data_IF_156213980198
#
_entry.id   IF_156213980198
#
_cell.length_a   1.000
_cell.length_b   1.000
_cell.length_c   1.000
_cell.angle_alpha   90.00
_cell.angle_beta   90.00
_cell.angle_gamma   90.00
#
_symmetry.space_group_name_H-M   'P 1'
#
loop_
_entity.id
_entity.type
_entity.pdbx_description
1 polymer ?
#
# COMPACT_ATOMS: atom_id res chain seq x y z
N UNK A 1 42.77 -19.23 -9.94
CA UNK A 1 42.41 -18.51 -9.03
C UNK A 1 41.52 -17.42 -10.25
N UNK A 2 39.90 -17.88 -10.10
CA UNK A 2 38.88 -17.30 -10.64
C UNK A 2 38.57 -16.06 -10.11
N UNK A 3 38.65 -14.61 -10.50
CA UNK A 3 37.93 -13.34 -10.28
C UNK A 3 36.36 -13.56 -9.96
N UNK A 4 36.15 -13.67 -8.86
CA UNK A 4 34.81 -13.30 -8.52
C UNK A 4 33.92 -12.31 -9.13
N UNK A 5 33.24 -11.74 -10.21
CA UNK A 5 32.16 -10.72 -10.51
C UNK A 5 31.23 -10.42 -9.53
N UNK A 6 31.32 -9.65 -8.53
CA UNK A 6 30.28 -9.06 -7.42
C UNK A 6 30.08 -8.35 -8.80
N UNK A 7 29.21 -9.13 -9.15
CA UNK A 7 27.19 -8.25 -9.29
C UNK A 7 27.27 -7.04 -8.53
N UNK A 8 27.29 -5.58 -8.84
CA UNK A 8 26.74 -4.43 -7.80
C UNK A 8 25.55 -4.90 -7.75
N UNK A 9 24.66 -4.95 -6.67
CA UNK A 9 23.68 -4.64 -6.60
C UNK A 9 22.95 -3.26 -7.08
N UNK A 10 22.42 -2.76 -8.07
CA UNK A 10 22.49 -1.55 -9.00
C UNK A 10 21.19 -1.10 -7.83
N UNK A 11 21.60 -0.22 -7.05
CA UNK A 11 19.74 0.69 -6.29
C UNK A 11 18.93 0.31 -7.29
N UNK A 12 17.89 -0.83 -6.45
CA UNK A 12 16.43 -0.66 -7.19
C UNK A 12 15.93 0.89 -7.00
N UNK A 13 15.66 1.58 -8.26
CA UNK A 13 15.23 2.25 -8.05
C UNK A 13 13.49 2.68 -6.74
N UNK A 14 13.54 3.69 -6.42
CA UNK A 14 12.53 3.23 -5.40
C UNK A 14 11.41 4.23 -5.95
N UNK A 15 10.35 3.85 -5.61
CA UNK A 15 9.26 4.36 -6.30
C UNK A 15 8.04 4.60 -4.90
N UNK A 16 6.89 5.63 -5.45
CA UNK A 16 6.23 6.10 -4.15
C UNK A 16 4.62 5.12 -4.18
N UNK A 17 4.59 4.36 -3.68
CA UNK A 17 3.17 3.86 -4.46
C UNK A 17 2.09 4.41 -2.84
N UNK A 18 0.91 4.76 -3.59
CA UNK A 18 -0.23 5.48 -2.83
C UNK A 18 -1.45 4.72 -2.71
N UNK A 19 -2.16 4.31 -1.70
CA UNK A 19 -3.12 3.69 -1.38
C UNK A 19 -4.33 4.63 -0.59
N UNK A 20 -5.35 4.34 -1.65
CA UNK A 20 -6.56 5.06 -0.91
C UNK A 20 -7.59 4.22 -0.61
N UNK A 21 -7.82 4.18 0.97
CA UNK A 21 -8.83 3.43 1.34
C UNK A 21 -10.08 4.18 1.42
N UNK A 22 -11.18 3.44 1.47
CA UNK A 22 -12.44 3.84 1.37
C UNK A 22 -13.07 2.72 2.47
N UNK A 23 -13.57 3.46 3.87
CA UNK A 23 -13.56 2.86 4.69
C UNK A 23 -15.72 3.07 4.43
N UNK A 24 -16.72 2.18 4.89
CA UNK A 24 -17.96 2.78 4.59
C UNK A 24 -18.63 1.74 6.00
N UNK A 25 -19.13 2.76 6.57
CA UNK A 25 -19.50 2.13 7.80
C UNK A 25 -21.33 2.49 8.20
N UNK A 26 -22.04 1.57 8.44
CA UNK A 26 -23.71 1.71 8.88
C UNK A 26 -23.55 3.08 9.11
N UNK A 27 -24.23 4.30 8.59
CA UNK A 27 -24.51 5.79 9.21
C UNK A 27 -25.59 5.60 10.46
N UNK A 28 -25.43 6.96 10.82
CA UNK A 28 -27.14 6.77 11.91
C UNK A 28 -28.23 6.54 11.78
N UNK A 29 -28.37 7.13 10.41
CA UNK A 29 -29.80 6.85 9.65
C UNK A 29 -29.58 5.76 8.84
N UNK A 30 -30.99 4.70 9.34
CA UNK A 30 -30.95 3.65 8.32
C UNK A 30 -30.56 3.84 6.45
N UNK A 31 -30.55 3.03 6.06
CA UNK A 31 -30.00 3.69 4.55
C UNK A 31 -29.37 4.45 4.31
N UNK A 32 -28.20 4.82 5.14
CA UNK A 32 -27.00 5.86 4.51
C UNK A 32 -25.73 5.39 5.13
N UNK A 33 -24.91 4.98 4.27
CA UNK A 33 -24.00 4.51 4.82
C UNK A 33 -22.69 6.20 5.01
N UNK A 34 -21.65 6.21 6.38
CA UNK A 34 -21.21 6.74 6.73
C UNK A 34 -19.55 6.50 5.72
N UNK A 35 -19.30 7.63 4.84
CA UNK A 35 -18.13 6.65 3.81
C UNK A 35 -16.97 8.13 4.60
N UNK A 36 -15.56 7.36 5.00
CA UNK A 36 -14.37 7.54 5.61
C UNK A 36 -13.79 7.51 4.29
N UNK A 37 -12.80 8.46 3.85
CA UNK A 37 -11.83 8.06 2.97
C UNK A 37 -10.39 8.63 3.29
N UNK A 38 -9.29 7.90 3.41
CA UNK A 38 -8.02 8.11 3.89
C UNK A 38 -6.91 7.57 2.91
N UNK A 39 -6.03 8.17 2.81
CA UNK A 39 -4.67 7.99 1.98
C UNK A 39 -3.38 7.64 2.31
N UNK A 40 -2.76 7.04 2.06
CA UNK A 40 -1.56 6.24 2.72
C UNK A 40 -0.48 6.24 1.47
N UNK A 41 0.85 6.27 1.53
CA UNK A 41 1.85 6.06 0.77
C UNK A 41 3.26 5.18 1.39
N UNK A 42 3.93 4.89 0.91
CA UNK A 42 4.88 3.94 1.07
C UNK A 42 5.78 3.90 -0.22
N UNK A 43 7.06 3.34 0.31
CA UNK A 43 8.30 3.77 -0.96
C UNK A 43 8.32 2.30 -0.97
N UNK A 44 8.12 2.14 -2.56
CA UNK A 44 8.87 0.30 -2.79
C UNK A 44 10.27 0.68 -3.81
N UNK A 45 10.58 -0.91 -3.52
CA UNK A 45 11.92 -1.32 -4.04
C UNK A 45 11.31 -1.64 -5.38
N UNK A 46 11.66 -0.53 -6.51
CA UNK A 46 11.27 -1.83 -8.31
C UNK A 46 12.18 -2.98 -7.81
N UNK A 47 11.41 -3.65 -8.62
CA UNK A 47 12.53 -5.37 -9.10
C UNK A 47 13.24 -4.60 -10.35
N UNK A 48 14.48 -4.95 -10.37
CA UNK A 48 15.57 -4.79 -11.43
C UNK A 48 15.22 -5.12 -13.00
N UNK A 49 14.32 -6.86 -12.66
CA UNK A 49 13.43 -6.88 -13.80
C UNK A 49 12.03 -7.23 -14.00
N UNK A 50 11.49 -6.25 -13.62
CA UNK A 50 10.15 -5.46 -13.95
C UNK A 50 9.84 -3.78 -13.63
N UNK A 51 10.04 -3.43 -14.36
CA UNK A 51 10.07 -1.77 -14.47
C UNK A 51 8.74 -1.27 -14.33
N UNK A 52 7.67 -2.35 -15.05
CA UNK A 52 6.09 -1.79 -15.22
C UNK A 52 5.58 -2.73 -13.88
N UNK A 53 6.33 -3.43 -12.68
CA UNK A 53 5.30 -4.17 -11.65
C UNK A 53 4.52 -2.96 -11.20
N UNK A 54 2.97 -2.97 -11.71
CA UNK A 54 2.13 -2.84 -11.02
C UNK A 54 1.72 -3.44 -10.04
N UNK A 55 2.33 -4.87 -9.80
CA UNK A 55 1.98 -5.46 -8.34
C UNK A 55 2.84 -5.22 -7.54
N UNK A 56 1.98 -4.58 -6.44
CA UNK A 56 2.94 -4.92 -5.30
C UNK A 56 1.81 -5.97 -4.12
N UNK A 57 2.64 -6.55 -2.70
CA UNK A 57 1.96 -7.60 -1.85
C UNK A 57 1.74 -6.76 -0.77
N UNK A 58 0.41 -6.97 -0.12
CA UNK A 58 0.00 -6.36 1.29
C UNK A 58 0.08 -7.80 2.06
N UNK A 59 0.79 -7.76 3.47
CA UNK A 59 1.32 -9.23 3.79
C UNK A 59 0.50 -9.77 5.12
N UNK A 60 -0.76 -9.01 5.32
CA UNK A 60 -1.16 -9.08 6.81
C UNK A 60 -0.52 -10.27 7.94
N UNK A 61 0.08 -10.09 9.08
CA UNK A 61 0.57 -11.08 9.94
C UNK A 61 -0.09 -10.99 10.89
N UNK A 62 -0.95 -11.40 11.43
CA UNK A 62 -1.59 -11.85 12.84
C UNK A 62 -0.88 -12.50 13.92
N UNK A 63 -0.84 -12.19 14.77
CA UNK A 63 -0.19 -13.05 16.14
C UNK A 63 -1.38 -13.63 17.42
N UNK A 64 -1.14 -14.82 17.22
CA UNK A 64 -2.54 -15.55 18.29
C UNK A 64 -2.19 -16.21 19.59
N UNK A 65 -1.57 -15.53 20.49
CA UNK A 65 -0.27 -16.62 21.12
C UNK A 65 1.09 -16.97 20.35
N UNK A 66 0.94 -18.35 20.91
CA UNK A 66 2.16 -18.76 19.75
C UNK A 66 1.70 -19.00 18.34
N UNK A 67 0.69 -18.70 18.17
CA UNK A 67 0.72 -18.93 16.47
C UNK A 67 0.69 -17.56 15.67
N UNK A 68 1.34 -17.95 14.61
CA UNK A 68 1.60 -16.58 13.51
C UNK A 68 0.40 -17.02 12.30
N UNK A 69 -0.55 -16.26 11.83
CA UNK A 69 -1.17 -16.37 10.57
C UNK A 69 -0.42 -14.85 9.30
N UNK A 70 -0.06 -15.42 8.55
CA UNK A 70 0.39 -14.95 7.46
C UNK A 70 -0.97 -14.68 6.72
N UNK A 71 -1.89 -13.43 6.13
CA UNK A 71 -2.57 -13.30 4.93
C UNK A 71 -1.71 -12.70 4.23
N UNK A 72 -1.40 -13.09 2.84
CA UNK A 72 -0.94 -12.27 1.57
C UNK A 72 -2.02 -11.78 0.82
N UNK A 73 -2.23 -10.54 0.20
CA UNK A 73 -2.90 -10.02 -0.85
C UNK A 73 -2.13 -9.07 -1.54
N UNK A 74 -1.87 -9.28 -3.46
CA UNK A 74 -1.53 -8.64 -4.57
C UNK A 74 -2.61 -7.67 -4.47
N UNK A 75 -1.78 -6.32 -4.56
CA UNK A 75 -2.47 -5.05 -5.03
C UNK A 75 -1.82 -4.65 -6.34
N UNK A 76 -2.85 -4.62 -7.26
CA UNK A 76 -2.33 -4.01 -8.69
C UNK A 76 -2.77 -2.50 -8.58
N UNK A 77 -1.66 -1.69 -8.79
CA UNK A 77 -1.57 -0.81 -8.59
C UNK A 77 -1.96 0.35 -10.43
N UNK A 78 -2.88 1.25 -9.90
CA UNK A 78 -3.08 1.90 -11.30
C UNK A 78 -2.89 3.78 -11.28
N UNK A 79 -2.58 4.14 -12.30
CA UNK A 79 -2.11 5.62 -12.77
C UNK A 79 -1.27 6.05 -12.48
N UNK A 80 -0.15 5.31 -12.95
CA UNK A 80 1.81 5.71 -13.07
C UNK A 80 2.06 6.99 -13.62
N UNK A 81 2.20 7.59 -13.00
CA UNK A 81 2.79 9.22 -13.28
C UNK A 81 4.76 9.17 -13.10
N UNK A 82 5.12 8.93 -14.57
CA UNK A 82 6.45 9.15 -14.64
C UNK A 82 7.41 10.49 -14.13
N UNK A 83 7.07 11.23 -14.33
CA UNK A 83 7.39 12.81 -13.40
C UNK A 83 7.33 12.81 -12.43
N UNK A 84 6.38 12.14 -11.11
CA UNK A 84 7.10 11.89 -9.95
C UNK A 84 7.15 10.64 -9.45
N UNK A 85 7.39 9.74 -10.23
CA UNK A 85 7.36 7.86 -9.90
C UNK A 85 6.17 7.75 -8.67
N UNK A 86 5.15 8.04 -8.84
CA UNK A 86 4.15 7.43 -8.06
C UNK A 86 2.42 6.68 -8.93
N UNK A 87 2.61 5.98 -8.06
CA UNK A 87 1.36 5.05 -8.21
C UNK A 87 -0.29 5.38 -7.46
N UNK A 88 -1.19 5.03 -7.82
CA UNK A 88 -2.35 5.08 -7.16
C UNK A 88 -2.94 3.37 -6.67
N UNK A 89 -3.39 3.06 -6.03
CA UNK A 89 -4.44 1.93 -5.56
C UNK A 89 -5.40 1.92 -4.93
N UNK A 90 -6.84 2.02 -5.28
CA UNK A 90 -8.13 2.31 -4.91
C UNK A 90 -8.85 0.96 -3.85
N UNK A 91 -8.66 0.83 -2.70
CA UNK A 91 -9.85 -0.41 -1.96
C UNK A 91 -10.66 0.66 -1.39
N UNK A 92 -12.21 -0.38 -1.45
CA UNK A 92 -13.35 0.04 -0.70
C UNK A 92 -12.86 -1.05 0.79
N UNK A 93 -13.12 -0.68 1.94
CA UNK A 93 -13.42 -1.59 2.97
C UNK A 93 -14.04 -1.51 3.82
N UNK A 94 -15.60 -2.37 4.22
CA UNK A 94 -16.30 -2.22 5.05
C UNK A 94 -15.97 -2.25 6.58
N UNK A 95 -15.72 -1.28 6.91
CA UNK A 95 -15.77 -1.32 8.40
C UNK A 95 -14.69 -2.13 9.34
N UNK A 96 -13.68 -1.47 9.58
CA UNK A 96 -12.76 -1.87 10.30
C UNK A 96 -11.83 -0.44 10.39
N UNK A 97 -12.02 -0.56 12.16
CA UNK A 97 -10.78 0.77 12.21
C UNK A 97 -9.28 0.23 12.40
N UNK A 98 -9.13 -1.13 12.68
CA UNK A 98 -7.73 -1.97 12.57
C UNK A 98 -6.74 -1.68 11.17
N UNK A 99 -7.21 -1.53 10.18
CA UNK A 99 -6.36 -1.50 8.94
C UNK A 99 -5.56 -0.30 9.63
N UNK A 100 -5.47 1.33 10.06
CA UNK A 100 -4.63 2.51 9.55
C UNK A 100 -3.35 1.36 10.53
N UNK A 101 -3.53 0.76 11.60
CA UNK A 101 -2.29 0.00 12.32
C UNK A 101 -1.48 -1.05 11.74
N UNK A 102 -2.35 -1.73 10.77
CA UNK A 102 -2.09 -3.21 10.02
C UNK A 102 -1.25 -2.38 8.87
N UNK A 103 -1.70 -1.44 8.42
CA UNK A 103 -0.75 -0.32 7.27
C UNK A 103 0.23 0.46 7.62
N UNK A 104 0.28 0.75 8.97
CA UNK A 104 1.65 1.10 9.54
C UNK A 104 2.76 -0.06 9.84
N UNK A 105 2.24 -1.44 9.79
CA UNK A 105 3.21 -2.43 9.67
C UNK A 105 3.86 -2.84 8.60
N UNK A 106 3.30 -2.31 7.53
CA UNK A 106 3.01 -2.75 6.13
C UNK A 106 4.11 -1.38 5.40
N UNK A 107 4.67 -0.82 6.40
CA UNK A 107 5.51 0.54 5.99
C UNK A 107 4.28 1.92 5.45
N UNK A 108 3.50 1.29 5.03
CA UNK A 108 2.43 2.87 4.72
C UNK A 108 2.22 3.98 5.79
N UNK A 109 2.25 4.90 5.62
CA UNK A 109 2.57 6.19 6.53
C UNK A 109 1.11 6.59 5.64
N UNK A 110 0.05 6.78 6.66
CA UNK A 110 -0.98 7.89 6.45
C UNK A 110 -0.91 9.61 6.16
N UNK A 111 -1.12 9.96 4.82
CA UNK A 111 -0.68 11.27 4.06
C UNK A 111 -2.07 12.35 4.20
N UNK A 112 -2.13 12.76 4.88
CA UNK A 112 -2.84 13.76 5.50
C UNK A 112 -2.99 15.04 4.65
N UNK A 113 -1.72 15.51 4.30
CA UNK A 113 -1.46 16.35 3.03
C UNK A 113 -2.20 15.97 1.62
N UNK A 114 -2.35 14.59 1.31
CA UNK A 114 -3.30 14.06 0.16
C UNK A 114 -4.61 13.90 0.50
N UNK A 115 -4.75 14.21 1.97
CA UNK A 115 -6.36 13.83 1.87
C UNK A 115 -7.43 14.66 1.66
N UNK A 116 -7.32 15.96 1.17
CA UNK A 116 -7.53 17.07 0.63
C UNK A 116 -8.07 17.12 -1.07
N UNK A 117 -8.87 16.92 -1.38
CA UNK A 117 -9.25 17.08 -2.83
C UNK A 117 -9.41 18.68 -2.79
N UNK A 118 -8.20 18.93 -3.77
CA UNK A 118 -8.07 20.20 -4.02
C UNK A 118 -10.00 20.09 -4.80
N UNK A 119 -10.16 21.37 -4.36
CA UNK A 119 -11.77 22.19 -4.54
C UNK A 119 -12.37 21.90 -6.05
#
# INVERSE_FOLDING_TARGET
>A
MGAQTMTDPTPSSTFNAVLHLEIRRKGARPGVPNIERRVYSAKIARSAEDLEARNCTLEHVTYQGDYQQINRRELTLEGYDPETDTATYRESVKGSETWYEKLGRFGWVRRPDLEREEP
#
